data_IF_727926067888
#
_entry.id   IF_727926067888
#
_cell.length_a   1.000
_cell.length_b   1.000
_cell.length_c   1.000
_cell.angle_alpha   90.00
_cell.angle_beta   90.00
_cell.angle_gamma   90.00
#
_symmetry.space_group_name_H-M   'P 1'
#
loop_
_entity.id
_entity.type
_entity.pdbx_description
1 polymer ?
#
# COMPACT_ATOMS: atom_id res chain seq x y z
N UNK A 1 4.09 -6.96 13.90
CA UNK A 1 3.36 -6.41 13.01
C UNK A 1 2.91 -7.20 11.81
N UNK A 2 1.92 -6.55 11.02
CA UNK A 2 1.61 -7.94 9.88
C UNK A 2 1.16 -6.59 8.86
N UNK A 3 1.97 -7.03 7.40
CA UNK A 3 2.11 -5.81 6.41
C UNK A 3 1.22 -6.89 5.62
N UNK A 4 0.13 -5.74 4.86
CA UNK A 4 -0.12 -6.29 3.75
C UNK A 4 -0.27 -5.30 2.28
N UNK A 5 0.78 -6.10 1.23
CA UNK A 5 0.99 -5.03 -0.16
C UNK A 5 0.08 -5.29 -1.02
N UNK A 6 -0.33 -4.28 -1.61
CA UNK A 6 -1.25 -3.92 -2.85
C UNK A 6 -0.51 -3.96 -3.77
N UNK A 7 -0.10 -4.30 -5.27
CA UNK A 7 0.38 -4.42 -6.58
C UNK A 7 -0.56 -3.74 -7.51
N UNK A 8 0.03 -2.31 -7.99
CA UNK A 8 -1.34 -1.98 -8.65
C UNK A 8 -0.49 -1.72 -10.03
N UNK A 9 -1.60 -2.42 -11.01
CA UNK A 9 -0.71 -2.22 -12.60
C UNK A 9 -1.48 -0.87 -13.28
N UNK A 10 -1.25 -0.02 -13.13
CA UNK A 10 -1.62 1.12 -13.46
C UNK A 10 -1.73 1.02 -15.19
N UNK A 11 -2.50 1.94 -16.34
CA UNK A 11 -2.80 1.57 -17.48
C UNK A 11 -1.96 3.22 -17.30
N UNK A 12 -1.20 3.78 -18.11
CA UNK A 12 -0.48 5.16 -18.24
C UNK A 12 -1.45 5.46 -19.01
N UNK A 13 -2.41 6.35 -18.49
CA UNK A 13 -3.00 7.32 -19.28
C UNK A 13 -2.62 8.41 -18.34
N UNK A 14 -1.25 8.38 -18.55
CA UNK A 14 -0.32 10.11 -18.73
C UNK A 14 -1.65 11.59 -18.83
N UNK A 15 -1.41 11.63 -17.57
CA UNK A 15 -1.39 13.45 -17.93
C UNK A 15 -0.40 13.77 -18.14
N UNK A 16 -0.09 13.91 -19.77
CA UNK A 16 0.68 14.58 -20.46
C UNK A 16 0.25 16.16 -20.22
N UNK A 17 1.00 16.69 -18.82
CA UNK A 17 0.73 18.30 -18.76
C UNK A 17 1.85 18.87 -19.88
N UNK A 18 1.43 19.04 -21.20
CA UNK A 18 2.79 20.06 -21.68
C UNK A 18 3.03 21.58 -21.19
N UNK A 19 2.17 21.81 -19.73
CA UNK A 19 2.41 23.17 -19.39
C UNK A 19 2.92 22.90 -17.88
N UNK A 20 4.43 22.72 -17.64
CA UNK A 20 5.24 22.72 -16.56
C UNK A 20 5.59 24.32 -16.15
N UNK A 21 5.25 25.22 -16.99
CA UNK A 21 5.10 26.65 -16.44
C UNK A 21 3.83 27.43 -15.84
N UNK A 22 2.74 27.04 -16.44
CA UNK A 22 1.12 27.60 -15.79
C UNK A 22 1.27 27.10 -14.32
N UNK A 23 2.02 26.44 -13.47
CA UNK A 23 1.43 25.73 -12.37
C UNK A 23 2.38 26.87 -11.08
N UNK A 24 3.31 27.45 -11.40
CA UNK A 24 4.13 28.00 -11.07
C UNK A 24 3.30 29.25 -9.78
N UNK A 25 2.24 29.74 -9.36
CA UNK A 25 2.08 30.70 -8.57
C UNK A 25 0.61 30.16 -8.20
N UNK A 26 0.45 28.58 -7.37
CA UNK A 26 -1.29 28.80 -6.66
C UNK A 26 -1.26 30.16 -5.63
N UNK A 27 -1.80 30.98 -5.60
CA UNK A 27 -1.78 31.72 -5.02
C UNK A 27 -2.38 31.36 -3.10
N UNK A 28 -3.39 30.51 -3.53
CA UNK A 28 -4.04 29.46 -2.01
C UNK A 28 -3.86 27.91 -2.02
N UNK A 29 -2.35 27.68 -1.85
CA UNK A 29 -2.43 25.93 -1.82
C UNK A 29 -2.69 25.42 -0.99
N UNK A 30 -3.79 24.34 -1.21
CA UNK A 30 -4.33 23.39 0.25
C UNK A 30 -3.31 23.02 0.78
N UNK A 31 -3.41 23.02 1.93
CA UNK A 31 -1.98 22.24 2.81
C UNK A 31 -1.92 20.72 2.46
N UNK A 32 -0.78 20.14 2.27
CA UNK A 32 -0.54 19.10 1.87
C UNK A 32 -1.00 17.99 2.82
N UNK A 33 -1.82 18.04 3.87
CA UNK A 33 -2.27 16.97 4.55
C UNK A 33 -3.94 16.82 4.45
N UNK A 34 -4.13 17.42 3.30
CA UNK A 34 -5.72 17.45 2.77
C UNK A 34 -5.49 16.04 1.74
N UNK A 35 -4.20 15.93 1.05
CA UNK A 35 -4.09 14.45 0.10
C UNK A 35 -3.64 13.45 1.02
N UNK A 36 -3.50 13.44 2.04
CA UNK A 36 -2.98 12.28 2.65
C UNK A 36 -4.07 11.39 2.84
N UNK A 37 -3.33 10.04 2.24
CA UNK A 37 -5.04 9.04 2.75
C UNK A 37 -4.25 7.52 3.29
N UNK A 38 -4.37 6.68 3.66
CA UNK A 38 -4.47 5.38 4.40
C UNK A 38 -4.13 4.38 3.26
N UNK A 39 -3.01 4.02 3.39
CA UNK A 39 -3.15 2.58 1.83
C UNK A 39 -2.38 1.82 2.57
N UNK A 40 -2.37 1.06 1.78
CA UNK A 40 -1.47 -0.44 1.78
C UNK A 40 0.01 -0.35 0.99
N UNK A 41 0.70 -0.87 1.67
CA UNK A 41 2.02 -1.08 1.08
C UNK A 41 1.76 -1.06 -0.52
N UNK A 42 2.26 -0.40 -1.51
CA UNK A 42 1.91 -0.69 -2.65
C UNK A 42 2.86 -0.30 -3.65
N UNK A 43 2.87 -1.13 -5.04
CA UNK A 43 3.88 -0.48 -6.17
C UNK A 43 2.77 -1.11 -7.62
N UNK A 44 4.09 -0.47 -8.64
CA UNK A 44 3.09 -0.74 -10.04
C UNK A 44 4.03 -1.16 -10.73
N UNK A 45 3.48 -1.99 -11.10
CA UNK A 45 4.10 -3.51 -12.16
C UNK A 45 4.09 -3.12 -13.04
N UNK A 46 6.06 -2.04 -13.20
CA UNK A 46 6.27 -1.44 -14.48
C UNK A 46 8.10 -2.18 -14.62
N UNK A 47 8.18 -3.47 -13.65
CA UNK A 47 9.09 -4.11 -13.99
C UNK A 47 8.93 -5.18 -14.77
N UNK A 48 8.91 -5.81 -16.29
CA UNK A 48 8.45 -7.01 -16.80
C UNK A 48 9.32 -8.21 -16.51
N UNK A 49 10.08 -8.13 -16.11
CA UNK A 49 11.24 -9.21 -15.76
C UNK A 49 11.11 -9.60 -14.20
N UNK A 50 10.25 -9.01 -13.50
CA UNK A 50 9.87 -9.90 -12.26
C UNK A 50 8.51 -10.00 -12.54
N UNK A 51 7.87 -11.34 -11.19
CA UNK A 51 6.95 -11.75 -10.46
C UNK A 51 6.60 -10.61 -10.12
N UNK A 52 5.24 -10.49 -9.98
CA UNK A 52 4.20 -9.65 -8.86
C UNK A 52 4.86 -9.93 -7.40
N UNK A 53 5.05 -11.02 -6.86
CA UNK A 53 5.79 -11.72 -5.88
C UNK A 53 6.98 -10.99 -5.81
N UNK A 54 7.62 -10.65 -6.45
CA UNK A 54 9.21 -9.67 -6.31
C UNK A 54 9.11 -8.32 -6.08
N UNK A 55 8.08 -8.05 -6.94
CA UNK A 55 7.77 -6.00 -7.05
C UNK A 55 7.20 -6.48 -5.30
N UNK A 56 6.68 -7.24 -5.51
CA UNK A 56 6.11 -7.09 -3.64
C UNK A 56 6.42 -6.89 -2.61
N UNK A 57 7.58 -7.87 -2.54
CA UNK A 57 9.10 -7.64 -1.62
C UNK A 57 10.16 -6.39 -1.75
N UNK A 58 9.77 -6.38 -3.27
CA UNK A 58 10.26 -4.99 -3.11
C UNK A 58 9.85 -3.36 -2.68
N UNK A 59 8.46 -3.51 -2.87
CA UNK A 59 7.38 -2.20 -2.24
C UNK A 59 7.58 -2.33 -0.74
N UNK A 60 7.99 -3.91 0.52
CA UNK A 60 7.87 -3.65 1.44
C UNK A 60 9.33 -3.11 1.98
N UNK A 61 10.08 -3.85 1.14
CA UNK A 61 12.00 -3.37 1.56
C UNK A 61 11.64 -1.86 1.55
N UNK A 62 11.04 -0.89 0.58
CA UNK A 62 11.39 -0.07 0.14
C UNK A 62 10.30 1.14 1.03
N UNK A 63 9.26 0.72 0.85
CA UNK A 63 8.40 0.97 2.12
C UNK A 63 7.55 1.38 3.19
N UNK A 64 8.38 -0.17 3.40
CA UNK A 64 7.87 -0.34 5.65
C UNK A 64 9.43 -0.91 5.70
N UNK A 65 10.79 -1.13 5.35
CA UNK A 65 11.80 -1.21 5.51
C UNK A 65 11.87 -2.82 6.22
N UNK A 66 11.35 -3.80 5.42
CA UNK A 66 11.26 -5.12 5.95
C UNK A 66 11.90 -5.94 4.55
N UNK A 67 12.62 -7.02 4.93
CA UNK A 67 13.01 -7.93 4.22
C UNK A 67 12.07 -9.25 4.20
N UNK A 68 11.49 -9.34 3.09
CA UNK A 68 10.35 -10.32 3.24
C UNK A 68 10.95 -10.94 1.74
N UNK A 69 11.07 -12.83 2.00
CA UNK A 69 11.08 -13.49 1.06
C UNK A 69 9.78 -14.06 0.02
N UNK A 70 10.06 -14.18 -1.27
CA UNK A 70 9.00 -15.10 -2.27
C UNK A 70 8.44 -15.71 -1.54
N UNK A 71 8.83 -16.73 -0.94
CA UNK A 71 7.96 -17.50 -0.40
C UNK A 71 7.58 -17.18 0.81
N UNK A 72 7.91 -16.44 1.81
CA UNK A 72 6.79 -15.94 2.72
C UNK A 72 5.83 -14.97 2.50
N UNK A 73 5.47 -14.67 0.86
CA UNK A 73 4.04 -13.89 0.57
C UNK A 73 2.92 -15.01 0.28
N UNK A 74 2.22 -14.69 1.27
CA UNK A 74 1.03 -15.78 0.79
C UNK A 74 -0.22 -14.54 -0.01
N UNK A 75 -0.60 -15.08 -1.89
CA UNK A 75 -1.43 -14.43 -2.12
C UNK A 75 -3.04 -14.62 -1.81
N UNK A 76 -3.36 -13.52 -1.51
CA UNK A 76 -5.28 -13.57 -1.19
C UNK A 76 -5.79 -13.88 -2.44
N UNK A 77 -5.62 -12.53 -3.11
CA UNK A 77 -6.71 -12.63 -4.16
C UNK A 77 -6.23 -11.37 -5.14
N UNK A 78 -6.71 -10.92 -6.66
CA UNK A 78 -6.77 -9.81 -7.51
C UNK A 78 -8.12 -9.48 -7.28
N UNK A 79 -7.93 -8.06 -7.87
CA UNK A 79 -9.31 -7.52 -8.17
C UNK A 79 -9.29 -6.33 -9.17
N UNK A 80 -10.35 -5.80 -9.45
CA UNK A 80 -10.58 -4.30 -9.93
C UNK A 80 -10.79 -2.79 -9.29
N UNK A 81 -9.87 -2.20 -9.58
CA UNK A 81 -9.83 -0.43 -8.69
C UNK A 81 -10.35 0.03 -9.53
N UNK A 82 -11.00 1.81 -9.37
CA UNK A 82 -11.18 2.93 -10.45
C UNK A 82 -11.68 2.38 -11.43
N UNK A 83 -12.93 0.96 -11.27
CA UNK A 83 -13.28 1.01 -12.62
C UNK A 83 -14.08 2.22 -13.45
N UNK A 84 -14.40 2.90 -13.02
CA UNK A 84 -14.79 4.26 -14.02
C UNK A 84 -14.13 4.93 -14.22
N UNK A 85 -12.80 4.74 -13.83
CA UNK A 85 -11.55 5.90 -14.98
C UNK A 85 -10.74 4.82 -15.32
N UNK A 86 -9.90 4.17 -14.71
CA UNK A 86 -8.93 3.59 -14.97
C UNK A 86 -8.87 2.09 -14.78
N UNK A 87 -10.28 1.15 -14.20
CA UNK A 87 -10.08 -0.59 -14.29
C UNK A 87 -8.99 -0.37 -13.96
N UNK A 88 -7.85 -0.33 -13.13
CA UNK A 88 -6.48 -1.03 -12.38
C UNK A 88 -6.52 -2.23 -12.21
N UNK A 89 -5.90 -3.70 -12.28
CA UNK A 89 -5.95 -5.00 -11.60
C UNK A 89 -5.04 -4.78 -10.58
N UNK A 90 -5.16 -4.72 -9.07
CA UNK A 90 -4.74 -4.91 -8.26
C UNK A 90 -4.60 -6.58 -8.12
N UNK A 91 -3.26 -7.07 -7.18
CA UNK A 91 -3.43 -8.01 -6.48
C UNK A 91 -2.29 -7.87 -5.25
N UNK A 92 -3.41 -8.74 -4.57
CA UNK A 92 -2.90 -8.76 -2.87
C UNK A 92 -2.21 -9.43 -2.53
N UNK A 93 -1.48 -9.34 -1.63
CA UNK A 93 -0.77 -10.13 -1.03
C UNK A 93 -0.35 -10.10 0.79
N UNK A 94 -0.63 -10.98 1.46
CA UNK A 94 -0.24 -10.83 3.22
C UNK A 94 1.41 -11.53 3.11
N UNK A 95 2.09 -11.04 4.17
CA UNK A 95 3.28 -11.09 4.68
C UNK A 95 3.36 -11.31 6.26
N UNK A 96 3.79 -11.96 7.11
CA UNK A 96 4.19 -11.84 8.50
C UNK A 96 5.55 -11.39 8.32
N UNK A 97 5.67 -10.40 9.37
CA UNK A 97 7.35 -9.74 9.63
C UNK A 97 7.22 -10.18 11.37
N UNK A 98 8.73 -10.36 11.05
CA UNK A 98 9.24 -9.77 12.64
C UNK A 98 10.41 -8.43 12.60
N UNK A 99 10.64 -8.34 14.06
CA UNK A 99 11.58 -7.23 14.36
C UNK A 99 13.12 -7.63 14.03
N UNK A 100 13.65 -9.55 13.69
CA UNK A 100 14.46 -8.98 12.57
C UNK A 100 14.39 -9.89 11.45
N UNK A 101 13.02 -9.20 10.56
CA UNK A 101 13.92 -9.31 9.67
C UNK A 101 13.63 -8.06 9.19
N UNK A 102 13.51 -6.58 9.99
CA UNK A 102 13.38 -5.04 9.62
C UNK A 102 15.05 -4.53 9.19
N UNK A 103 14.93 -4.27 7.94
CA UNK A 103 16.30 -4.12 7.37
C UNK A 103 16.68 -2.09 7.21
N UNK A 104 15.58 -1.66 7.25
CA UNK A 104 15.60 -0.65 7.31
C UNK A 104 14.30 0.51 8.27
N UNK A 105 13.74 1.74 7.87
CA UNK A 105 12.69 2.40 8.73
C UNK A 105 11.82 2.57 7.20
N UNK A 106 12.25 1.86 6.00
CA UNK A 106 11.35 2.62 4.44
C UNK A 106 10.69 4.05 5.08
N UNK A 107 9.54 4.21 4.06
CA UNK A 107 9.27 5.62 3.68
C UNK A 107 9.41 5.92 1.89
N UNK A 108 9.70 4.54 1.60
CA UNK A 108 9.27 5.11 -0.02
C UNK A 108 10.87 5.69 -0.59
N UNK A 109 10.69 6.05 -1.76
CA UNK A 109 11.67 6.62 -2.35
C UNK A 109 11.70 8.19 -2.74
N UNK A 110 12.08 9.37 -2.18
CA UNK A 110 11.91 10.61 -2.42
C UNK A 110 11.96 11.09 -3.11
N UNK A 111 13.36 10.20 -4.03
CA UNK A 111 13.39 11.12 -5.59
C UNK A 111 12.37 10.43 -6.94
N UNK A 112 11.33 9.70 -6.47
CA UNK A 112 10.44 8.98 -6.84
C UNK A 112 8.99 10.17 -6.70
N UNK A 113 9.44 11.27 -5.56
CA UNK A 113 7.81 11.67 -5.16
C UNK A 113 7.57 11.20 -4.12
N UNK A 114 7.68 9.79 -3.72
CA UNK A 114 6.99 9.44 -2.28
C UNK A 114 7.35 9.99 -1.42
N UNK A 115 6.65 10.47 -0.21
CA UNK A 115 6.41 10.48 0.92
C UNK A 115 5.39 9.54 1.61
N UNK A 116 5.98 8.74 2.37
CA UNK A 116 5.65 7.77 3.02
C UNK A 116 5.83 7.85 4.54
N UNK A 117 4.95 7.99 5.54
CA UNK A 117 4.89 7.54 6.36
C UNK A 117 4.26 6.07 7.33
N UNK A 118 5.01 5.31 7.72
CA UNK A 118 4.82 3.94 7.86
C UNK A 118 4.26 3.61 9.84
N UNK A 119 2.77 3.36 9.31
CA UNK A 119 1.61 3.39 10.25
C UNK A 119 1.48 1.65 11.13
N UNK A 120 2.33 1.65 11.96
CA UNK A 120 1.43 0.37 12.64
C UNK A 120 -0.27 0.76 13.43
N UNK A 121 -1.03 -0.46 12.84
CA UNK A 121 -2.19 -0.22 13.51
C UNK A 121 -2.43 -1.81 14.94
N UNK A 122 -2.76 -1.55 16.19
CA UNK A 122 -2.88 -2.53 16.65
C UNK A 122 -3.70 -3.37 16.43
N UNK A 123 -3.82 -4.80 16.51
CA UNK A 123 -4.74 -5.58 16.15
C UNK A 123 -6.29 -5.49 17.09
N UNK A 124 -5.99 -5.12 17.95
CA UNK A 124 -7.68 -4.92 18.98
C UNK A 124 -7.91 -3.50 17.95
N UNK A 125 -7.59 -2.83 17.59
CA UNK A 125 -7.83 -1.17 16.88
C UNK A 125 -8.34 -1.30 15.22
N UNK A 126 -7.75 -2.87 14.83
CA UNK A 126 -7.97 -2.76 13.55
C UNK A 126 -9.35 -3.04 12.69
N UNK A 127 -10.10 -3.15 13.20
CA UNK A 127 -11.64 -2.75 13.12
C UNK A 127 -12.49 -1.85 13.44
N UNK A 128 -11.95 -0.60 13.88
CA UNK A 128 -12.64 0.13 14.52
C UNK A 128 -11.54 1.40 13.24
N UNK A 129 -10.35 1.43 13.23
CA UNK A 129 -9.48 1.91 11.76
C UNK A 129 -10.49 1.62 10.69
N UNK A 130 -10.92 0.32 10.44
CA UNK A 130 -11.10 0.28 9.10
C UNK A 130 -12.93 0.61 8.78
N UNK A 131 -13.58 0.82 9.92
CA UNK A 131 -14.84 1.28 9.85
C UNK A 131 -15.19 3.03 10.32
N UNK A 132 -13.68 3.25 10.74
CA UNK A 132 -13.92 4.83 10.48
C UNK A 132 -13.73 5.61 9.74
N UNK A 133 -15.13 6.56 8.84
CA UNK A 133 -14.96 7.52 8.25
C UNK A 133 -14.45 8.49 8.12
N UNK A 134 -14.23 8.43 8.96
CA UNK A 134 -13.30 10.18 9.74
C UNK A 134 -11.87 10.01 8.91
N UNK A 135 -11.17 9.02 9.10
CA UNK A 135 -10.00 8.61 8.17
C UNK A 135 -10.07 8.63 6.73
N UNK A 136 -9.09 8.83 6.11
CA UNK A 136 -9.58 8.88 4.31
C UNK A 136 -8.85 7.31 4.32
N UNK A 137 -9.06 6.52 3.59
CA UNK A 137 -8.36 5.48 3.08
C UNK A 137 -8.85 4.15 2.00
N UNK A 138 -7.75 3.78 1.29
CA UNK A 138 -8.45 2.68 0.20
C UNK A 138 -9.64 1.57 0.18
N UNK A 139 -9.78 1.31 0.09
CA UNK A 139 -11.08 -0.11 0.06
C UNK A 139 -10.08 -1.02 -0.14
N UNK A 140 -8.59 -0.88 -0.24
CA UNK A 140 -7.79 -2.37 0.03
C UNK A 140 -7.37 -2.51 1.64
N UNK A 141 -7.51 -1.21 2.48
CA UNK A 141 -7.08 -1.65 3.66
C UNK A 141 -8.06 -1.92 4.18
N UNK A 142 -9.29 -1.37 3.71
CA UNK A 142 -10.92 -2.25 4.51
C UNK A 142 -10.92 -3.55 4.35
N UNK A 143 -10.88 -3.87 2.80
CA UNK A 143 -10.44 -5.44 2.83
C UNK A 143 -9.62 -5.94 3.34
N UNK A 144 -8.73 -5.18 3.96
CA UNK A 144 -7.59 -6.44 3.92
C UNK A 144 -7.65 -6.46 5.64
N UNK A 145 -7.94 -5.48 6.55
CA UNK A 145 -8.38 -5.91 7.94
C UNK A 145 -9.16 -6.58 8.18
N UNK A 146 -10.26 -6.53 7.33
CA UNK A 146 -11.04 -7.72 7.49
C UNK A 146 -10.98 -9.32 6.94
N UNK A 147 -10.28 -9.36 5.96
CA UNK A 147 -9.73 -11.06 5.46
C UNK A 147 -8.68 -11.04 6.76
N UNK A 148 -7.83 -9.99 7.60
CA UNK A 148 -6.90 -10.62 8.65
C UNK A 148 -7.71 -11.04 9.85
N UNK A 149 -8.69 -9.90 10.21
CA UNK A 149 -9.43 -10.38 11.40
C UNK A 149 -9.78 -12.02 10.97
N UNK A 150 -10.59 -12.42 9.67
CA UNK A 150 -11.24 -13.79 9.86
C UNK A 150 -10.56 -14.30 9.61
N UNK A 151 -9.59 -14.61 8.38
CA UNK A 151 -8.67 -15.74 8.82
C UNK A 151 -7.21 -15.80 9.53
N UNK A 152 -6.75 -14.51 10.07
CA UNK A 152 -5.46 -14.64 10.78
C UNK A 152 -5.50 -14.43 12.29
N UNK A 153 -6.05 -13.72 12.77
CA UNK A 153 -6.32 -13.39 14.07
C UNK A 153 -6.96 -14.59 14.74
N UNK A 154 -7.92 -15.11 14.54
CA UNK A 154 -8.41 -16.41 15.26
C UNK A 154 -7.36 -17.51 15.60
N UNK A 155 -6.20 -17.79 14.99
CA UNK A 155 -5.28 -18.65 15.06
C UNK A 155 -3.98 -17.85 16.10
N UNK A 156 -3.82 -16.64 16.39
CA UNK A 156 -3.32 -16.14 16.80
C UNK A 156 -4.32 -16.14 18.82
N UNK A 157 -4.95 -16.03 18.88
CA UNK A 157 -5.73 -16.05 19.56
C UNK A 157 -5.67 -17.11 20.65
N UNK A 158 -5.52 -18.27 19.92
CA UNK A 158 -5.32 -19.59 20.62
C UNK A 158 -4.27 -20.26 20.76
N UNK A 159 -2.58 -19.11 20.86
CA UNK A 159 -1.74 -19.39 21.55
C UNK A 159 -1.36 -18.91 23.05
#
# INVERSE_FOLDING_TARGET
>A
AVYMCEVERHHPQVFQHEDKETFSHLEDPLPAMVGVTYELCAGIVDKPDLSLEEIACGEVLEECGYHVAVTDLRRITSYRSGVGVTGSRQTLFYAEVTDQMRAGEGGGQPEEGELIEVVEVPLEDSMRFAYDETLPKTMGVIFSFMWFHNNIAPKLQKK
#
